data_IF_232917812272
#
_entry.id   IF_232917812272
#
_cell.length_a   1.000
_cell.length_b   1.000
_cell.length_c   1.000
_cell.angle_alpha   90.00
_cell.angle_beta   90.00
_cell.angle_gamma   90.00
#
_symmetry.space_group_name_H-M   'P 1'
#
loop_
_entity.id
_entity.type
_entity.pdbx_description
1 polymer ?
#
# COMPACT_ATOMS: atom_id res chain seq x y z
N UNK A 1 -0.01 -19.14 -66.03
CA UNK A 1 -0.03 -17.41 -65.87
C UNK A 1 -1.36 -17.00 -65.81
N UNK A 2 -2.14 -16.53 -64.59
CA UNK A 2 -3.10 -16.38 -64.04
C UNK A 2 -3.10 -15.14 -62.95
N UNK A 3 -2.77 -13.70 -63.28
CA UNK A 3 -3.06 -12.62 -62.48
C UNK A 3 -4.41 -11.99 -61.88
N UNK A 4 -4.61 -12.32 -60.21
CA UNK A 4 -5.58 -11.66 -59.83
C UNK A 4 -5.08 -10.32 -59.34
N UNK A 5 -6.33 -9.35 -59.60
CA UNK A 5 -6.14 -8.20 -59.44
C UNK A 5 -6.96 -7.75 -58.16
N UNK A 6 -6.45 -7.45 -57.02
CA UNK A 6 -6.76 -7.06 -56.38
C UNK A 6 -7.35 -5.67 -55.55
N UNK A 7 -8.54 -5.28 -55.97
CA UNK A 7 -9.37 -4.05 -56.15
C UNK A 7 -9.59 -3.60 -54.73
N UNK A 8 -8.55 -2.68 -53.82
CA UNK A 8 -8.64 -1.63 -53.10
C UNK A 8 -10.09 -0.79 -52.81
N UNK A 9 -10.64 -0.82 -51.69
CA UNK A 9 -12.30 -0.25 -51.76
C UNK A 9 -11.29 1.07 -50.23
N UNK A 10 -11.79 2.60 -50.96
CA UNK A 10 -11.74 3.47 -49.43
C UNK A 10 -12.45 3.48 -48.30
N UNK A 11 -12.47 3.25 -47.76
CA UNK A 11 -13.03 3.44 -46.31
C UNK A 11 -13.14 5.36 -46.10
N UNK A 12 -14.18 5.42 -45.76
CA UNK A 12 -14.92 6.92 -45.61
C UNK A 12 -14.87 6.93 -43.87
N UNK A 13 -14.13 7.65 -43.48
CA UNK A 13 -14.05 8.13 -42.02
C UNK A 13 -15.26 9.24 -41.91
N UNK A 14 -16.38 8.80 -41.12
CA UNK A 14 -17.03 9.57 -40.71
C UNK A 14 -16.45 10.37 -39.53
N UNK A 15 -16.22 11.86 -39.31
CA UNK A 15 -15.75 12.56 -37.87
C UNK A 15 -16.96 12.66 -37.43
N UNK A 16 -17.50 12.17 -35.91
CA UNK A 16 -18.14 12.51 -34.98
C UNK A 16 -17.41 13.74 -33.93
N UNK A 17 -18.75 15.04 -34.55
CA UNK A 17 -18.18 16.30 -33.56
C UNK A 17 -19.01 16.05 -32.53
N UNK A 18 -17.78 15.76 -31.24
CA UNK A 18 -18.82 15.73 -29.99
C UNK A 18 -18.46 17.29 -29.54
N UNK A 19 -19.77 17.85 -29.37
CA UNK A 19 -19.64 19.18 -28.64
C UNK A 19 -19.70 19.06 -27.45
N UNK A 20 -18.59 19.55 -26.69
CA UNK A 20 -18.26 19.69 -25.32
C UNK A 20 -19.63 20.89 -25.12
N UNK A 21 -20.58 20.40 -23.66
CA UNK A 21 -21.12 21.23 -23.15
C UNK A 21 -20.12 21.58 -21.85
N UNK A 22 -20.30 23.21 -21.77
CA UNK A 22 -19.67 23.66 -20.63
C UNK A 22 -19.91 23.21 -19.36
N UNK A 23 -19.36 23.68 -17.93
CA UNK A 23 -20.35 23.23 -16.96
C UNK A 23 -21.09 24.53 -16.58
N UNK A 24 -21.71 24.45 -16.20
CA UNK A 24 -22.99 25.40 -15.11
C UNK A 24 -22.60 25.90 -14.20
N UNK A 25 -21.83 27.07 -13.66
CA UNK A 25 -21.27 27.28 -12.53
C UNK A 25 -22.70 27.87 -11.95
N UNK A 26 -23.17 27.39 -10.50
CA UNK A 26 -24.12 28.16 -9.72
C UNK A 26 -23.45 28.81 -8.88
N UNK A 27 -24.32 29.88 -8.70
CA UNK A 27 -23.77 30.68 -7.46
C UNK A 27 -23.89 29.97 -6.22
N UNK A 28 -23.02 30.52 -5.09
CA UNK A 28 -22.98 29.95 -3.76
C UNK A 28 -24.44 30.57 -3.29
N UNK A 29 -25.16 29.60 -2.49
CA UNK A 29 -26.40 29.86 -1.16
C UNK A 29 -26.24 31.44 -0.68
N UNK A 30 -26.65 32.07 0.05
CA UNK A 30 -26.89 33.26 0.69
C UNK A 30 -26.37 32.90 2.41
N UNK A 31 -25.43 32.75 2.90
CA UNK A 31 -24.89 33.35 4.43
C UNK A 31 -26.13 33.84 5.09
N UNK A 32 -26.53 33.39 5.65
CA UNK A 32 -27.34 33.55 6.96
C UNK A 32 -26.55 34.03 7.92
N UNK A 33 -26.49 35.42 8.49
CA UNK A 33 -25.47 35.62 9.60
C UNK A 33 -26.39 35.27 11.07
N UNK A 34 -24.96 35.12 11.80
CA UNK A 34 -25.62 34.46 13.50
C UNK A 34 -26.85 35.46 14.01
N UNK A 35 -27.58 35.18 15.16
CA UNK A 35 -28.48 36.28 15.34
C UNK A 35 -27.56 36.51 16.77
N UNK A 36 -28.62 37.69 16.88
CA UNK A 36 -27.54 38.94 17.90
C UNK A 36 -27.43 37.88 19.43
N UNK A 37 -26.53 38.06 19.47
CA UNK A 37 -25.91 37.45 21.24
C UNK A 37 -26.70 38.61 21.95
N UNK A 38 -27.61 37.92 22.93
CA UNK A 38 -27.93 38.49 24.06
C UNK A 38 -26.93 38.52 25.35
N UNK A 39 -26.59 39.51 25.60
CA UNK A 39 -25.58 40.08 27.31
C UNK A 39 -26.44 39.22 28.09
N UNK A 40 -26.30 37.78 28.80
CA UNK A 40 -26.57 37.88 30.01
C UNK A 40 -25.41 37.80 30.93
N UNK A 41 -25.72 38.84 32.07
CA UNK A 41 -24.53 39.58 32.84
C UNK A 41 -25.04 38.23 34.12
N UNK A 42 -23.85 37.16 34.18
CA UNK A 42 -23.76 36.40 35.03
C UNK A 42 -22.75 36.68 36.22
N UNK A 43 -23.20 37.19 37.42
CA UNK A 43 -22.73 37.55 39.08
C UNK A 43 -21.44 36.34 39.01
N UNK A 44 -20.27 36.52 39.95
CA UNK A 44 -19.26 35.75 39.62
C UNK A 44 -19.34 34.89 41.21
N UNK A 45 -19.63 33.75 40.89
CA UNK A 45 -19.97 32.55 42.22
C UNK A 45 -18.45 31.99 42.14
N UNK A 46 -17.87 32.30 42.73
CA UNK A 46 -16.41 31.73 43.28
C UNK A 46 -16.64 30.00 43.64
N UNK A 47 -16.69 29.08 42.80
CA UNK A 47 -16.52 27.93 42.59
C UNK A 47 -14.74 27.27 42.58
N UNK A 48 -14.13 26.81 43.57
CA UNK A 48 -13.20 26.12 43.82
C UNK A 48 -13.25 25.09 42.32
N UNK A 49 -11.94 25.38 41.54
CA UNK A 49 -12.31 24.06 39.94
C UNK A 49 -11.38 23.30 40.61
N UNK A 50 -12.20 22.11 41.51
CA UNK A 50 -11.31 20.64 40.93
C UNK A 50 -10.69 20.58 39.37
N UNK A 51 -9.75 20.32 39.40
CA UNK A 51 -8.53 19.78 38.49
C UNK A 51 -9.23 18.91 37.84
N UNK A 52 -10.48 18.54 36.88
CA UNK A 52 -10.53 17.29 36.70
C UNK A 52 -9.19 16.44 35.82
N UNK A 53 -8.71 15.32 35.79
CA UNK A 53 -7.78 14.56 35.18
C UNK A 53 -8.24 14.09 34.32
N UNK A 54 -7.86 15.36 32.74
CA UNK A 54 -8.36 14.37 31.49
C UNK A 54 -8.17 13.11 31.53
N UNK A 55 -8.86 11.49 31.54
CA UNK A 55 -9.01 10.41 31.29
C UNK A 55 -7.71 10.33 30.08
N UNK A 56 -6.50 9.30 31.00
CA UNK A 56 -5.31 9.38 29.95
C UNK A 56 -6.11 8.67 28.72
N UNK A 57 -5.62 8.64 27.59
CA UNK A 57 -5.48 8.18 26.37
C UNK A 57 -5.08 6.78 26.63
N UNK A 58 -5.75 5.47 26.14
CA UNK A 58 -5.26 4.04 26.06
C UNK A 58 -3.58 4.19 25.09
N UNK A 59 -2.80 4.20 25.89
CA UNK A 59 -1.29 3.46 24.91
C UNK A 59 -1.45 2.73 24.29
N UNK A 60 -1.11 2.80 23.13
CA UNK A 60 -1.17 2.03 21.61
C UNK A 60 0.09 1.16 21.44
N UNK A 61 0.09 -0.02 21.00
CA UNK A 61 0.53 -1.25 21.80
C UNK A 61 1.20 -1.64 20.01
N UNK A 62 2.08 -1.53 19.61
CA UNK A 62 2.60 -1.70 18.17
C UNK A 62 3.92 -2.37 18.66
N UNK A 63 4.45 -3.29 17.22
CA UNK A 63 5.69 -3.87 17.07
C UNK A 63 7.02 -3.37 16.55
N UNK A 64 7.75 -3.14 17.44
CA UNK A 64 8.81 -2.26 16.31
C UNK A 64 10.23 -3.62 16.20
N UNK A 65 10.38 -3.51 15.65
CA UNK A 65 12.16 -4.54 15.08
C UNK A 65 13.13 -4.16 16.03
N UNK A 66 14.06 -4.86 16.58
CA UNK A 66 15.49 -4.76 16.87
C UNK A 66 16.51 -5.37 16.25
N UNK A 67 16.81 -4.89 15.22
CA UNK A 67 18.40 -5.02 15.13
C UNK A 67 17.65 -5.16 13.08
N UNK A 68 16.37 -4.37 13.16
CA UNK A 68 16.43 -4.20 11.33
C UNK A 68 16.71 -2.61 10.88
N UNK A 69 16.95 -2.63 9.56
CA UNK A 69 17.54 -1.27 8.85
C UNK A 69 15.65 -0.61 8.79
N UNK A 70 16.36 0.56 7.77
CA UNK A 70 15.44 1.81 7.65
C UNK A 70 14.55 0.84 6.70
N UNK A 71 14.72 0.21 5.52
CA UNK A 71 13.30 -0.46 4.69
C UNK A 71 12.56 -1.42 5.63
N UNK A 72 13.48 -2.20 6.46
CA UNK A 72 12.77 -3.37 6.98
C UNK A 72 11.74 -2.58 8.27
N UNK A 73 12.05 -1.41 8.86
CA UNK A 73 11.73 -0.98 10.07
C UNK A 73 10.19 -0.04 9.26
N UNK A 74 10.39 0.81 8.32
CA UNK A 74 9.80 1.09 7.95
C UNK A 74 8.13 0.98 6.77
N UNK A 75 8.83 -0.46 6.57
CA UNK A 75 7.71 -1.57 5.91
C UNK A 75 7.12 -2.09 7.09
N UNK A 76 7.41 -2.81 8.56
CA UNK A 76 6.99 -2.86 9.39
C UNK A 76 5.46 -1.92 9.78
N UNK A 77 6.29 -0.52 9.91
CA UNK A 77 5.29 0.71 10.64
C UNK A 77 4.03 0.74 9.69
N UNK A 78 4.46 0.99 8.13
CA UNK A 78 3.31 0.50 7.03
C UNK A 78 2.13 -0.53 6.93
N UNK A 79 2.84 -1.49 7.42
CA UNK A 79 2.19 -3.09 7.38
C UNK A 79 0.83 -2.67 9.04
N UNK A 80 1.54 -1.92 9.98
CA UNK A 80 0.47 -1.78 10.96
C UNK A 80 -0.16 -0.54 10.77
N UNK A 81 -0.21 0.30 10.23
CA UNK A 81 -0.80 1.27 9.84
C UNK A 81 -1.95 0.72 8.98
N UNK A 82 -1.70 -0.07 8.41
CA UNK A 82 -2.64 -1.17 7.55
C UNK A 82 -3.52 -1.80 8.09
N UNK A 83 -3.41 -1.92 9.07
CA UNK A 83 -4.26 -2.89 10.37
C UNK A 83 -3.87 -4.82 10.47
N UNK A 84 -2.17 -4.95 9.81
CA UNK A 84 -1.54 -5.98 10.11
C UNK A 84 -1.16 -5.81 11.60
N UNK A 85 -1.55 -6.43 12.51
CA UNK A 85 -1.07 -6.41 14.29
C UNK A 85 -0.71 -7.91 14.70
N UNK A 86 -0.74 -8.98 13.92
CA UNK A 86 -0.69 -9.58 14.69
C UNK A 86 0.81 -10.43 14.47
N UNK A 87 1.76 -10.64 15.06
CA UNK A 87 3.22 -11.20 15.06
C UNK A 87 3.71 -12.16 14.01
N UNK A 88 2.77 -13.18 13.86
CA UNK A 88 3.30 -14.09 12.48
C UNK A 88 3.30 -13.58 11.11
N UNK A 89 1.84 -12.95 11.19
CA UNK A 89 1.39 -12.35 9.92
C UNK A 89 2.29 -11.33 9.42
N UNK A 90 2.72 -10.84 10.07
CA UNK A 90 3.95 -8.98 10.11
C UNK A 90 5.21 -10.18 9.78
N UNK A 91 5.95 -11.08 10.49
CA UNK A 91 6.56 -12.11 10.75
C UNK A 91 7.08 -12.35 9.09
N UNK A 92 5.88 -13.23 8.59
CA UNK A 92 5.87 -13.73 7.39
C UNK A 92 6.15 -12.73 6.08
N UNK A 93 5.04 -11.96 6.39
CA UNK A 93 5.26 -10.81 5.01
C UNK A 93 6.81 -10.20 5.02
N UNK A 94 7.27 -10.19 6.26
CA UNK A 94 8.52 -9.11 6.22
C UNK A 94 9.55 -10.41 5.73
N UNK A 95 10.08 -11.94 6.18
CA UNK A 95 10.25 -13.18 5.26
C UNK A 95 10.56 -13.24 3.94
N UNK A 96 8.89 -12.61 3.12
CA UNK A 96 8.75 -13.43 2.10
C UNK A 96 9.43 -11.95 1.53
N UNK A 97 9.46 -10.52 2.04
CA UNK A 97 10.13 -9.59 1.13
C UNK A 97 12.01 -9.47 1.04
N UNK A 98 12.50 -10.08 2.61
CA UNK A 98 13.50 -10.82 3.00
C UNK A 98 14.21 -11.62 1.07
N UNK A 99 13.44 -12.72 1.15
CA UNK A 99 13.63 -13.31 -0.01
C UNK A 99 13.86 -13.12 -1.21
N UNK A 100 12.82 -12.03 -1.78
CA UNK A 100 12.51 -11.60 -2.82
C UNK A 100 13.73 -10.86 -3.26
N UNK A 101 14.39 -9.48 -2.75
CA UNK A 101 14.95 -8.28 -2.40
C UNK A 101 15.56 -8.18 -1.35
N UNK A 102 15.65 -8.82 -0.36
CA UNK A 102 15.82 -7.79 1.08
C UNK A 102 16.02 -6.20 1.34
N UNK A 103 14.19 -6.23 1.10
CA UNK A 103 13.78 -4.82 0.62
C UNK A 103 14.71 -3.37 0.02
N UNK A 104 15.01 -4.26 -0.86
CA UNK A 104 15.64 -3.02 -1.93
C UNK A 104 14.49 -2.75 -2.80
N UNK A 105 13.50 -1.80 -2.81
CA UNK A 105 12.96 -1.10 -3.91
C UNK A 105 13.35 -1.52 -5.23
N UNK A 106 14.65 -0.83 -5.56
CA UNK A 106 14.90 -0.83 -6.74
C UNK A 106 16.31 -1.62 -7.42
N UNK A 107 15.81 -2.91 -7.10
CA UNK A 107 16.40 -4.03 -7.32
C UNK A 107 15.63 -4.70 -8.38
N UNK A 108 16.66 -5.60 -9.69
CA UNK A 108 16.53 -5.99 -10.63
C UNK A 108 16.36 -7.47 -10.54
N UNK A 109 16.04 -8.69 -11.01
CA UNK A 109 16.48 -9.70 -10.86
C UNK A 109 18.04 -10.29 -11.33
N UNK A 110 18.65 -10.63 -10.70
CA UNK A 110 19.97 -10.94 -10.28
C UNK A 110 20.99 -9.83 -9.69
N UNK A 111 20.23 -9.03 -8.97
CA UNK A 111 20.65 -8.14 -8.00
C UNK A 111 20.91 -6.94 -8.85
N UNK A 112 20.70 -6.53 -9.85
CA UNK A 112 20.78 -5.09 -10.38
C UNK A 112 20.17 -4.25 -9.61
N UNK A 113 21.04 -2.54 -9.09
CA UNK A 113 20.27 -1.35 -8.49
C UNK A 113 19.52 -0.97 -10.25
N UNK A 114 18.69 -0.71 -10.18
CA UNK A 114 18.28 0.17 -11.30
C UNK A 114 16.76 0.82 -11.42
N UNK A 115 16.77 1.89 -12.19
CA UNK A 115 15.19 2.49 -12.09
C UNK A 115 13.93 1.49 -12.66
N UNK A 116 12.97 1.13 -12.30
CA UNK A 116 11.88 0.77 -12.72
C UNK A 116 11.83 0.54 -14.34
N UNK A 117 12.34 1.59 -15.21
CA UNK A 117 12.11 1.44 -16.42
C UNK A 117 13.70 0.80 -17.00
N UNK A 118 14.53 0.94 -15.90
CA UNK A 118 15.86 0.26 -16.58
C UNK A 118 15.65 -1.37 -15.74
N UNK A 119 14.35 -2.16 -15.37
CA UNK A 119 14.45 -3.07 -15.03
C UNK A 119 13.88 -3.88 -16.32
N UNK A 120 14.57 -4.78 -17.33
CA UNK A 120 14.05 -4.92 -18.54
C UNK A 120 13.52 -6.08 -18.84
N UNK A 121 14.12 -7.36 -17.78
CA UNK A 121 13.38 -8.29 -18.05
C UNK A 121 13.72 -9.06 -16.41
N UNK A 122 13.05 -9.92 -15.97
CA UNK A 122 12.81 -10.64 -14.94
C UNK A 122 12.16 -9.75 -13.79
N UNK A 123 12.05 -10.28 -12.18
CA UNK A 123 11.46 -9.33 -11.44
C UNK A 123 12.26 -8.01 -10.76
N UNK A 124 10.95 -7.49 -10.30
CA UNK A 124 11.67 -5.92 -9.91
C UNK A 124 10.96 -5.73 -8.62
N UNK A 125 11.82 -5.23 -8.21
CA UNK A 125 11.35 -4.78 -6.75
C UNK A 125 11.29 -5.30 -5.55
N UNK A 126 10.60 -4.92 -4.39
CA UNK A 126 10.13 -5.48 -3.23
C UNK A 126 9.68 -6.77 -2.99
N UNK A 127 8.69 -7.25 -3.94
CA UNK A 127 8.54 -8.37 -4.20
C UNK A 127 8.34 -9.36 -5.49
N UNK A 128 9.57 -8.99 -5.95
CA UNK A 128 10.29 -9.47 -7.81
C UNK A 128 8.76 -9.77 -8.43
N UNK A 129 8.09 -8.30 -8.71
CA UNK A 129 7.10 -8.22 -9.81
C UNK A 129 7.44 -8.91 -11.06
N UNK A 130 7.38 -10.32 -11.41
CA UNK A 130 7.92 -10.86 -12.51
C UNK A 130 6.94 -10.56 -13.96
N UNK A 131 5.62 -11.20 -13.18
CA UNK A 131 4.75 -10.94 -14.90
C UNK A 131 4.42 -9.54 -15.15
N UNK A 132 4.38 -9.43 -16.68
CA UNK A 132 3.57 -8.13 -16.81
C UNK A 132 2.28 -7.53 -16.89
N UNK A 133 1.67 -8.31 -16.69
CA UNK A 133 0.40 -7.49 -15.64
C UNK A 133 0.43 -6.82 -13.86
N UNK A 134 1.27 -7.48 -13.37
CA UNK A 134 1.76 -7.01 -12.05
C UNK A 134 2.97 -5.62 -12.01
N UNK A 135 3.77 -6.07 -12.85
CA UNK A 135 5.16 -4.87 -13.57
C UNK A 135 4.48 -3.44 -13.57
N UNK A 136 3.78 -3.58 -14.68
CA UNK A 136 3.12 -2.58 -15.48
C UNK A 136 2.00 -1.92 -14.59
N UNK A 137 1.29 -2.60 -13.80
CA UNK A 137 0.43 -2.71 -12.55
C UNK A 137 1.15 -1.41 -11.66
N UNK A 138 2.37 -1.98 -10.80
CA UNK A 138 3.03 -1.06 -10.44
C UNK A 138 3.41 -0.01 -10.72
N UNK A 139 4.25 0.01 -12.46
CA UNK A 139 3.89 1.68 -13.03
C UNK A 139 2.27 2.54 -13.06
N UNK A 140 1.68 2.23 -13.46
CA UNK A 140 0.49 2.58 -13.44
C UNK A 140 -0.20 3.01 -12.09
N UNK A 141 -0.24 2.32 -11.00
CA UNK A 141 -0.22 3.05 -9.95
C UNK A 141 0.27 3.85 -9.04
N UNK A 142 1.83 3.72 -9.67
CA UNK A 142 2.67 5.02 -8.80
C UNK A 142 2.16 6.04 -9.40
N UNK A 143 1.82 6.08 -10.82
CA UNK A 143 1.74 7.29 -11.63
C UNK A 143 0.47 7.68 -11.15
N UNK A 144 -0.39 7.21 -10.90
CA UNK A 144 -1.33 7.80 -10.26
C UNK A 144 -1.70 8.25 -9.07
N UNK A 145 -0.66 8.25 -8.22
CA UNK A 145 -0.51 8.72 -6.54
C UNK A 145 0.63 9.60 -6.76
N UNK A 146 0.87 9.98 -8.00
CA UNK A 146 2.12 10.67 -8.18
C UNK A 146 3.78 10.33 -7.67
N UNK A 147 3.69 9.00 -7.58
CA UNK A 147 4.82 8.46 -6.94
C UNK A 147 6.21 7.65 -7.74
N UNK A 148 7.33 7.62 -7.10
CA UNK A 148 8.13 7.01 -8.21
C UNK A 148 8.29 5.44 -8.15
N UNK A 149 7.57 4.41 -8.77
CA UNK A 149 7.82 3.65 -8.83
C UNK A 149 9.08 2.45 -8.39
N UNK A 150 9.77 2.98 -8.17
CA UNK A 150 11.58 2.62 -7.65
C UNK A 150 11.38 3.22 -6.31
N UNK A 151 10.44 3.55 -5.76
CA UNK A 151 10.42 3.74 -4.05
C UNK A 151 9.71 2.41 -3.34
N UNK A 152 10.49 3.05 -1.78
CA UNK A 152 10.08 1.77 -1.13
C UNK A 152 8.13 2.06 -0.62
N UNK A 153 7.94 2.90 -0.68
CA UNK A 153 6.60 3.33 0.02
C UNK A 153 5.30 3.32 -1.34
N UNK A 154 6.09 3.96 -2.70
CA UNK A 154 5.16 3.54 -3.71
C UNK A 154 5.04 1.92 -3.79
N UNK A 155 5.85 0.93 -3.70
CA UNK A 155 5.96 -0.55 -3.99
C UNK A 155 4.80 -1.38 -3.00
N UNK A 156 5.06 -0.59 -1.60
CA UNK A 156 3.78 -1.09 -0.45
C UNK A 156 2.90 -0.46 -0.56
N UNK A 157 2.56 0.51 -1.25
CA UNK A 157 1.28 0.94 -1.10
C UNK A 157 0.42 -0.14 -2.61
N UNK A 158 1.29 -0.05 -3.80
CA UNK A 158 1.13 -0.82 -4.84
C UNK A 158 0.84 -2.77 -4.37
N UNK A 159 1.51 -2.78 -3.35
CA UNK A 159 1.57 -4.53 -2.78
C UNK A 159 0.24 -4.78 -2.25
N UNK A 160 -0.57 -3.60 -1.26
CA UNK A 160 -1.61 -4.12 -1.03
C UNK A 160 -2.84 -3.51 -1.78
N UNK A 161 -2.70 -2.63 -2.74
CA UNK A 161 -3.78 -2.70 -3.78
C UNK A 161 -3.53 -4.16 -4.86
N UNK A 162 -3.12 -5.16 -5.21
CA UNK A 162 -2.82 -5.93 -5.98
C UNK A 162 -4.44 -6.87 -5.85
N UNK A 163 -5.04 -7.59 -7.01
CA UNK A 163 -5.69 -8.34 -6.53
C UNK A 163 -5.09 -9.62 -5.98
N UNK A 164 -4.35 -9.93 -6.35
CA UNK A 164 -3.69 -11.49 -5.05
C UNK A 164 -3.61 -11.00 -3.84
N UNK A 165 -2.78 -9.89 -3.63
CA UNK A 165 -2.95 -9.65 -2.12
C UNK A 165 -4.13 -9.57 -1.42
N UNK A 166 -5.51 -8.57 -1.85
CA UNK A 166 -6.92 -8.44 -2.01
C UNK A 166 -7.88 -9.73 -1.22
N UNK A 167 -7.36 -11.35 -2.64
CA UNK A 167 -7.76 -12.17 -1.78
C UNK A 167 -7.05 -12.82 -0.36
N UNK A 168 -6.28 -12.50 -0.03
CA UNK A 168 -5.61 -13.24 1.30
C UNK A 168 -5.57 -12.09 2.63
N UNK A 169 -6.26 -10.56 2.41
CA UNK A 169 -6.10 -9.47 2.80
C UNK A 169 -6.97 -9.88 4.28
N UNK A 170 -8.03 -9.96 4.70
CA UNK A 170 -9.04 -10.60 5.32
C UNK A 170 -8.04 -11.56 6.31
N UNK A 171 -7.50 -12.81 5.59
CA UNK A 171 -7.12 -13.46 6.66
C UNK A 171 -5.31 -13.39 7.04
N UNK A 172 -5.08 -12.51 6.58
CA UNK A 172 -3.79 -11.86 6.93
C UNK A 172 -3.55 -10.98 8.51
N UNK A 173 -4.97 -10.03 8.03
CA UNK A 173 -5.47 -9.43 9.48
C UNK A 173 -5.90 -10.13 10.37
N UNK A 174 -6.47 -11.23 10.63
CA UNK A 174 -6.92 -11.93 11.57
C UNK A 174 -6.18 -12.68 12.37
N UNK A 175 -5.55 -12.24 13.39
CA UNK A 175 -4.58 -12.94 14.11
C UNK A 175 -4.80 -14.48 14.56
N UNK A 176 -3.85 -14.55 15.52
CA UNK A 176 -3.74 -16.14 15.87
C UNK A 176 -3.48 -17.20 15.00
N UNK A 177 -2.72 -17.54 13.89
CA UNK A 177 -2.31 -18.07 12.62
C UNK A 177 -1.00 -18.87 12.98
N UNK A 178 -0.23 -19.58 12.90
CA UNK A 178 0.84 -20.32 12.17
C UNK A 178 1.53 -19.21 11.83
N UNK A 179 3.16 -19.60 11.47
CA UNK A 179 3.86 -18.69 10.56
C UNK A 179 3.75 -19.56 9.31
N UNK A 180 3.47 -21.30 9.72
CA UNK A 180 2.81 -22.07 8.20
C UNK A 180 1.27 -21.86 7.62
N UNK A 181 0.90 -21.35 8.65
CA UNK A 181 -0.79 -20.63 7.98
C UNK A 181 -0.67 -19.38 7.00
N UNK A 182 0.11 -18.28 7.66
CA UNK A 182 0.26 -17.48 6.58
C UNK A 182 1.25 -17.74 5.64
N UNK A 183 2.21 -18.47 5.69
CA UNK A 183 3.06 -18.56 4.53
C UNK A 183 2.10 -19.23 3.32
N UNK A 184 1.41 -20.40 3.64
CA UNK A 184 0.20 -20.97 2.63
C UNK A 184 -0.52 -19.44 2.00
N UNK A 185 -1.27 -18.95 2.94
CA UNK A 185 -1.70 -17.66 2.63
C UNK A 185 -0.50 -16.46 1.67
N UNK A 186 0.47 -16.24 2.15
CA UNK A 186 1.82 -15.70 1.35
C UNK A 186 2.15 -16.09 0.30
N UNK A 187 2.21 -17.55 0.00
CA UNK A 187 2.26 -18.02 -1.44
C UNK A 187 1.67 -18.28 -2.43
N UNK A 188 -0.18 -17.72 -2.19
CA UNK A 188 -1.13 -17.73 -3.25
C UNK A 188 -0.90 -16.17 -3.26
N UNK A 189 -0.24 -14.62 -2.80
CA UNK A 189 0.30 -13.46 -3.47
C UNK A 189 1.43 -13.40 -3.97
N UNK A 190 2.58 -14.20 -3.44
CA UNK A 190 3.89 -13.58 -3.92
C UNK A 190 3.71 -14.86 -4.77
N UNK A 191 2.95 -15.88 -5.32
CA UNK A 191 3.15 -16.67 -6.84
C UNK A 191 4.74 -17.28 -6.49
N UNK A 192 5.25 -17.86 -5.74
CA UNK A 192 6.82 -17.99 -5.52
C UNK A 192 6.97 -19.11 -6.60
N UNK A 193 7.86 -19.42 -7.38
CA UNK A 193 8.24 -20.91 -7.94
C UNK A 193 8.71 -21.58 -7.22
N UNK A 194 9.85 -20.88 -6.10
CA UNK A 194 10.73 -21.41 -5.24
C UNK A 194 10.67 -21.58 -3.74
N UNK A 195 10.06 -22.06 -2.68
CA UNK A 195 10.20 -21.56 -1.31
C UNK A 195 11.49 -20.86 -1.06
N UNK A 196 12.75 -21.37 -0.84
CA UNK A 196 13.98 -20.54 -0.36
C UNK A 196 13.55 -20.42 1.12
N UNK A 197 14.31 -19.35 1.46
CA UNK A 197 14.94 -19.39 3.26
C UNK A 197 13.63 -18.59 3.77
N UNK A 198 11.97 -18.30 3.01
CA UNK A 198 11.08 -17.44 3.78
C UNK A 198 10.62 -17.92 4.93
N UNK A 199 10.24 -19.36 5.10
CA UNK A 199 10.18 -19.52 6.71
C UNK A 199 11.24 -19.12 7.44
N UNK A 200 12.29 -19.26 7.29
CA UNK A 200 13.56 -19.24 8.24
C UNK A 200 13.79 -17.69 8.45
N UNK A 201 13.34 -17.08 7.22
CA UNK A 201 13.30 -15.31 7.47
C UNK A 201 12.20 -14.83 8.48
N UNK A 202 10.96 -15.79 8.28
CA UNK A 202 9.73 -15.25 9.08
C UNK A 202 10.30 -15.70 10.36
N UNK A 203 10.57 -16.89 11.07
CA UNK A 203 11.03 -17.18 12.39
C UNK A 203 12.15 -16.34 12.91
N UNK A 204 13.16 -15.89 11.85
CA UNK A 204 14.22 -14.78 12.44
C UNK A 204 13.65 -13.69 12.98
N UNK A 205 12.31 -12.71 11.78
CA UNK A 205 11.48 -11.47 12.17
C UNK A 205 10.91 -11.88 13.86
N UNK A 206 9.96 -13.33 14.13
CA UNK A 206 9.38 -13.31 14.90
C UNK A 206 10.68 -12.87 16.33
N UNK A 207 11.46 -13.53 16.27
CA UNK A 207 12.22 -13.14 17.16
C UNK A 207 12.83 -11.68 17.11
N UNK A 208 12.84 -11.01 16.53
CA UNK A 208 12.84 -9.39 16.58
C UNK A 208 12.22 -8.55 16.50
N UNK A 209 10.54 -8.87 16.38
CA UNK A 209 9.49 -7.81 16.62
C UNK A 209 9.29 -8.10 18.60
N UNK A 210 9.32 -7.31 18.79
CA UNK A 210 8.48 -6.79 20.40
C UNK A 210 7.60 -5.70 20.72
N UNK A 211 6.66 -6.10 21.14
CA UNK A 211 5.65 -5.42 21.68
C UNK A 211 5.84 -4.35 22.68
N UNK A 212 5.60 -2.73 22.16
CA UNK A 212 6.05 -2.08 23.36
C UNK A 212 4.66 -1.24 22.76
N UNK A 213 4.37 0.03 24.18
CA UNK A 213 3.41 1.03 24.62
C UNK A 213 4.03 2.01 24.24
N UNK A 214 3.54 2.64 22.75
CA UNK A 214 3.76 4.31 22.54
C UNK A 214 2.32 4.92 22.97
#
# INVERSE_FOLDING_TARGET
>A
MQQFFTVALPLLASVTTSTATLPQVFPPPPVSGPPPFSIIQEEPTSKTATKEVAPERPKEKRLICKGCNTNETRTLEFLQDRGITDKNALATIMGNIRQESTFTPNVCEGGARVSYSGCTSGGFGLIQWTDAPRYNGLGRHAARIGANPSSLDAQLDYMLHEGDWKMIENQMKTPGKSINDYMRLASRWIRWGHHGARTDYAYNYVNKLILVEV
#
